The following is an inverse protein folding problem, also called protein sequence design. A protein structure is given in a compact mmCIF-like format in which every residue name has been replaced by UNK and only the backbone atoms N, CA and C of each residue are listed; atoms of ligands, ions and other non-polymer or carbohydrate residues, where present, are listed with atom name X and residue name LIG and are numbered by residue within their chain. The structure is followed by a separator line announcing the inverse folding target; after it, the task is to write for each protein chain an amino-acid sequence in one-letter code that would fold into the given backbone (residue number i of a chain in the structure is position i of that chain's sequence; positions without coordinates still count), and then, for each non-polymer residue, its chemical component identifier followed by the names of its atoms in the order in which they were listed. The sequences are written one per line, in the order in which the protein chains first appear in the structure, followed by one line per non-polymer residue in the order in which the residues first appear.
data_IF_218551833346
#
_entry.id   IF_218551833346
#
_cell.length_a   1.000
_cell.length_b   1.000
_cell.length_c   1.000
_cell.angle_alpha   90.00
_cell.angle_beta   90.00
_cell.angle_gamma   90.00
#
_symmetry.space_group_name_H-M   'P 1'
#
loop_
_entity.id
_entity.type
_entity.pdbx_description
1 polymer ?
#
# COMPACT_ATOMS: atom_id res chain seq x y z
N UNK A 1 12.87 -12.50 -9.83
CA UNK A 1 12.18 -13.47 -8.75
C UNK A 1 11.21 -13.69 -9.36
N UNK A 2 10.31 -15.15 -8.65
CA UNK A 2 9.24 -15.61 -9.33
C UNK A 2 8.27 -15.18 -8.00
N UNK A 3 7.08 -14.41 -8.04
CA UNK A 3 5.60 -13.96 -7.40
C UNK A 3 5.06 -15.43 -7.01
N UNK A 4 4.56 -15.59 -5.64
CA UNK A 4 3.89 -16.26 -5.24
C UNK A 4 2.36 -16.52 -6.09
N UNK A 5 2.29 -17.72 -6.77
CA UNK A 5 0.91 -18.00 -6.69
C UNK A 5 -0.36 -18.08 -6.26
N UNK A 6 -1.36 -17.05 -6.42
CA UNK A 6 -2.76 -16.74 -6.20
C UNK A 6 -3.89 -18.07 -6.51
N UNK A 7 -4.95 -17.90 -5.56
CA UNK A 7 -5.96 -18.52 -6.16
C UNK A 7 -7.12 -17.67 -5.85
N UNK A 8 -7.58 -16.98 -6.97
CA UNK A 8 -8.86 -16.29 -6.87
C UNK A 8 -9.49 -15.50 -7.98
N UNK A 9 -10.40 -15.21 -7.91
CA UNK A 9 -11.51 -14.56 -8.95
C UNK A 9 -10.80 -14.00 -10.19
N UNK A 10 -10.18 -13.89 -11.00
CA UNK A 10 -9.44 -13.33 -12.11
C UNK A 10 -10.73 -12.41 -12.49
N UNK A 11 -10.49 -10.82 -12.55
CA UNK A 11 -11.40 -9.60 -12.96
C UNK A 11 -11.11 -9.24 -14.41
N UNK A 12 -11.94 -9.24 -14.98
CA UNK A 12 -11.47 -8.77 -16.63
C UNK A 12 -10.55 -7.41 -16.68
N UNK A 13 -10.92 -6.38 -15.50
CA UNK A 13 -10.38 -5.40 -15.49
C UNK A 13 -10.08 -4.76 -13.98
N UNK A 14 -9.20 -3.83 -13.59
CA UNK A 14 -9.13 -3.47 -11.99
C UNK A 14 -10.74 -2.56 -11.71
N UNK A 15 -11.22 -2.91 -10.91
CA UNK A 15 -12.36 -2.58 -10.61
C UNK A 15 -12.65 -1.42 -9.92
N UNK A 16 -11.25 -0.77 -9.87
CA UNK A 16 -11.96 0.53 -8.57
C UNK A 16 -11.12 1.47 -9.65
N UNK A 17 -11.86 2.23 -10.73
CA UNK A 17 -11.74 3.28 -11.32
C UNK A 17 -11.36 4.80 -10.26
N UNK A 18 -10.64 5.40 -10.76
CA UNK A 18 -10.37 7.26 -10.06
C UNK A 18 -10.21 7.06 -8.59
N UNK A 19 -9.63 6.09 -7.87
CA UNK A 19 -8.81 6.44 -6.98
C UNK A 19 -8.06 7.77 -6.82
N UNK A 20 -7.65 8.60 -5.63
CA UNK A 20 -7.08 9.66 -5.41
C UNK A 20 -5.90 9.18 -4.39
N UNK A 21 -4.39 9.67 -4.72
CA UNK A 21 -3.76 9.12 -3.52
C UNK A 21 -3.67 10.13 -2.66
N UNK A 22 -3.76 9.57 -1.38
CA UNK A 22 -3.97 10.87 -0.34
C UNK A 22 -2.80 10.78 0.30
N UNK A 23 -1.73 9.91 0.55
CA UNK A 23 -0.45 9.68 1.44
C UNK A 23 0.08 8.66 0.84
N UNK A 24 1.44 8.28 1.10
CA UNK A 24 2.44 7.55 1.62
C UNK A 24 2.01 7.42 3.04
N UNK A 25 1.79 6.05 3.41
CA UNK A 25 2.10 5.93 5.04
C UNK A 25 3.31 5.58 5.45
N UNK A 26 3.59 4.34 4.81
CA UNK A 26 5.03 3.73 4.60
C UNK A 26 5.76 3.80 3.62
N UNK A 27 6.89 4.41 3.74
CA UNK A 27 7.93 4.69 2.27
C UNK A 27 9.53 4.28 2.62
N UNK A 28 9.68 3.07 1.73
CA UNK A 28 11.30 2.79 1.94
C UNK A 28 11.71 2.56 0.23
N UNK A 29 12.84 3.85 -0.05
CA UNK A 29 13.09 3.67 -1.68
C UNK A 29 11.84 3.56 -2.73
N UNK A 30 10.55 4.01 -2.00
CA UNK A 30 9.47 3.62 -2.86
C UNK A 30 8.37 3.39 -1.90
N UNK A 31 7.15 3.33 -2.36
CA UNK A 31 5.61 3.03 -1.32
C UNK A 31 5.59 2.06 -1.23
N UNK A 32 5.94 1.35 0.52
CA UNK A 32 4.94 0.41 0.79
C UNK A 32 3.60 0.12 1.17
N UNK A 33 2.99 1.07 1.85
CA UNK A 33 1.37 1.41 1.93
C UNK A 33 1.40 2.52 1.43
N UNK A 34 0.38 2.93 0.89
CA UNK A 34 -0.73 4.28 0.44
C UNK A 34 -1.87 4.19 0.82
N UNK A 35 -2.48 5.46 0.98
CA UNK A 35 -3.85 5.39 1.37
C UNK A 35 -4.31 6.34 -0.19
N UNK A 36 -5.47 5.89 -0.23
CA UNK A 36 -6.37 6.13 -1.22
C UNK A 36 -7.74 7.01 -1.46
N UNK A 37 -8.28 7.45 -1.67
CA UNK A 37 -9.85 7.86 -1.39
C UNK A 37 -10.51 7.80 -2.78
N UNK A 38 -11.69 6.76 -2.57
CA UNK A 38 -12.54 7.17 -4.08
C UNK A 38 -13.43 8.34 -3.93
N UNK A 39 -13.79 8.81 -5.10
CA UNK A 39 -15.07 10.07 -5.33
C UNK A 39 -16.24 10.29 -4.31
N UNK A 40 -16.40 9.15 -3.22
CA UNK A 40 -17.70 8.42 -2.51
C UNK A 40 -16.62 9.25 -1.60
N UNK A 41 -15.47 9.25 -1.06
CA UNK A 41 -15.08 9.75 0.34
C UNK A 41 -14.72 8.24 1.01
N UNK A 42 -14.59 6.79 0.27
CA UNK A 42 -14.39 6.17 0.56
C UNK A 42 -12.83 5.50 1.12
N UNK A 43 -12.27 4.96 2.03
CA UNK A 43 -10.61 4.45 1.96
C UNK A 43 -10.40 3.44 1.62
N UNK A 44 -9.18 3.76 0.59
CA UNK A 44 -8.70 2.29 0.48
C UNK A 44 -7.17 2.43 0.58
N UNK A 45 -6.81 1.32 1.46
CA UNK A 45 -5.09 0.92 1.27
C UNK A 45 -4.67 -0.27 0.00
N UNK A 46 -3.25 0.65 -0.38
CA UNK A 46 -2.65 -0.03 -1.55
C UNK A 46 -1.18 -0.46 -0.58
N UNK A 47 -1.15 -1.91 -0.50
CA UNK A 47 0.06 -2.67 0.18
C UNK A 47 0.88 -3.38 -0.60
N UNK A 48 1.69 -3.21 -0.96
CA UNK A 48 2.84 -3.67 -1.38
C UNK A 48 3.30 -5.47 -0.68
N UNK A 49 3.23 -6.25 -1.75
CA UNK A 49 3.35 -7.66 -0.77
C UNK A 49 4.23 -8.43 -1.62
N UNK A 50 4.48 -8.04 -2.85
CA UNK A 50 5.59 -9.27 -3.30
C UNK A 50 6.05 -8.23 -4.94
N UNK A 51 6.85 -9.09 -5.84
CA UNK A 51 7.45 -8.45 -6.85
C UNK A 51 8.08 -9.57 -7.82
N UNK A 52 8.30 -9.10 -8.90
CA UNK A 52 8.91 -9.56 -9.55
C UNK A 52 10.27 -8.65 -10.50
N UNK A 53 10.79 -9.05 -11.23
CA UNK A 53 11.59 -8.42 -12.66
C UNK A 53 11.20 -6.97 -13.43
N UNK A 54 9.34 -6.96 -13.61
CA UNK A 54 8.88 -6.41 -14.00
C UNK A 54 7.96 -5.72 -13.68
N UNK A 55 7.44 -6.11 -12.53
CA UNK A 55 6.12 -5.80 -12.19
C UNK A 55 6.10 -6.07 -10.30
N UNK A 56 4.95 -5.19 -9.59
CA UNK A 56 5.01 -5.03 -7.90
C UNK A 56 3.54 -5.14 -7.83
N UNK A 57 3.06 -6.61 -7.11
CA UNK A 57 1.99 -6.87 -6.12
C UNK A 57 1.67 -6.39 -5.41
N UNK A 58 0.09 -5.63 -5.57
CA UNK A 58 -0.74 -4.82 -4.51
C UNK A 58 -1.69 -5.23 -3.90
N UNK A 59 -2.18 -5.43 -2.65
CA UNK A 59 -2.95 -5.63 -2.04
C UNK A 59 -3.80 -4.68 -2.14
N UNK A 60 -5.05 -4.16 -2.28
CA UNK A 60 -5.79 -2.88 -2.60
C UNK A 60 -7.01 -3.50 -1.86
N UNK A 61 -7.62 -2.70 -1.02
CA UNK A 61 -8.62 -2.79 -0.01
C UNK A 61 -9.16 -1.99 0.61
N UNK A 62 -10.64 -1.61 0.77
CA UNK A 62 -11.26 -0.70 1.29
C UNK A 62 -11.33 -1.22 3.07
N UNK A 63 -11.39 0.06 3.64
CA UNK A 63 -11.45 -0.03 5.27
C UNK A 63 -12.37 1.21 5.80
N UNK A 64 -13.27 1.48 6.74
CA UNK A 64 -13.77 1.72 7.20
C UNK A 64 -13.00 3.00 8.07
N UNK A 65 -13.26 4.30 7.86
CA UNK A 65 -12.59 5.38 9.07
C UNK A 65 -12.44 4.85 10.19
N UNK A 66 -12.85 4.07 11.35
CA UNK A 66 -12.48 3.20 12.20
C UNK A 66 -11.10 2.68 12.35
N UNK A 67 -10.93 2.07 11.48
CA UNK A 67 -10.05 1.06 11.19
C UNK A 67 -9.10 1.64 10.90
N UNK A 68 -9.23 2.95 9.67
CA UNK A 68 -7.94 3.50 9.18
C UNK A 68 -7.15 4.39 10.86
N UNK A 69 -8.91 5.09 11.33
CA UNK A 69 -7.91 5.99 12.56
C UNK A 69 -6.99 4.90 13.69
N UNK A 70 -7.65 3.81 13.93
CA UNK A 70 -6.98 2.61 14.77
C UNK A 70 -5.35 2.33 14.13
N UNK A 71 -5.58 2.08 12.77
CA UNK A 71 -3.93 1.45 12.66
C UNK A 71 -3.22 3.22 13.06
N UNK A 72 -3.43 3.87 12.30
CA UNK A 72 -2.99 5.60 12.72
C UNK A 72 -2.29 5.48 14.14
N UNK A 73 -3.42 5.40 14.94
CA UNK A 73 -3.38 5.72 16.36
C UNK A 73 -2.48 4.03 16.85
N UNK A 74 -2.05 3.62 15.88
CA UNK A 74 -0.89 2.55 16.75
C UNK A 74 -1.94 1.52 17.21
N UNK A 75 -3.37 1.43 17.55
CA UNK A 75 -4.20 0.70 18.12
C UNK A 75 -4.19 -1.06 17.48
N UNK A 76 -4.16 -0.44 16.30
CA UNK A 76 -4.29 -2.09 14.93
C UNK A 76 -3.07 -2.18 14.19
N UNK A 77 -2.30 -3.53 14.24
CA UNK A 77 -1.21 -3.65 13.39
C UNK A 77 -1.80 -3.82 12.29
N UNK A 78 -0.75 -3.17 10.58
CA UNK A 78 -1.46 -3.87 9.76
C UNK A 78 -1.95 -5.09 9.27
N UNK A 79 -1.51 -6.13 9.87
CA UNK A 79 -1.82 -7.44 9.88
C UNK A 79 -3.48 -7.60 10.19
N UNK A 80 -4.08 -7.01 11.06
CA UNK A 80 -4.87 -7.26 11.15
C UNK A 80 -5.86 -6.02 10.55
N UNK A 81 -5.42 -5.06 10.17
CA UNK A 81 -6.44 -4.18 8.64
C UNK A 81 -6.47 -4.86 7.85
N UNK A 82 -5.45 -5.23 7.34
CA UNK A 82 -5.48 -6.54 5.87
C UNK A 82 -6.89 -7.80 6.39
N UNK A 83 -6.84 -8.43 7.18
CA UNK A 83 -7.65 -9.19 7.86
C UNK A 83 -8.96 -8.84 8.18
N UNK A 84 -9.65 -7.56 8.17
CA UNK A 84 -10.79 -6.74 8.39
C UNK A 84 -10.58 -5.82 7.32
N UNK A 85 -10.33 -6.41 6.11
CA UNK A 85 -10.64 -5.41 4.92
C UNK A 85 -12.15 -5.66 5.08
N UNK A 86 -12.92 -4.83 4.46
CA UNK A 86 -14.73 -4.43 4.09
C UNK A 86 -15.24 -5.97 3.25
N UNK A 87 -15.81 -6.58 3.94
CA UNK A 87 -16.46 -7.76 2.99
C UNK A 87 -15.64 -9.00 2.88
N UNK A 88 -14.60 -9.05 3.75
CA UNK A 88 -14.01 -9.77 3.68
C UNK A 88 -13.20 -10.89 2.67
N UNK A 89 -12.65 -9.57 1.44
CA UNK A 89 -11.67 -9.77 0.33
C UNK A 89 -10.74 -8.59 0.10
N UNK A 90 -9.90 -8.77 -0.93
CA UNK A 90 -8.44 -7.89 -1.11
C UNK A 90 -8.93 -8.17 -2.83
N UNK A 91 -8.57 -7.31 -3.27
CA UNK A 91 -7.90 -7.13 -4.99
C UNK A 91 -6.61 -7.53 -4.86
N UNK A 92 -6.29 -8.30 -5.35
CA UNK A 92 -4.32 -8.34 -6.05
C UNK A 92 -4.62 -7.17 -6.89
N UNK A 93 -3.47 -6.82 -7.27
CA UNK A 93 -3.11 -6.32 -8.76
C UNK A 93 -1.37 -6.21 -9.03
N UNK A 94 -1.04 -6.97 -9.96
CA UNK A 94 0.47 -6.86 -10.64
C UNK A 94 0.09 -5.26 -11.34
N UNK A 95 1.27 -4.69 -10.81
CA UNK A 95 1.79 -3.02 -11.78
C UNK A 95 3.05 -3.18 -12.09
N UNK A 96 2.85 -2.41 -13.27
CA UNK A 96 3.86 -2.74 -14.35
C UNK A 96 4.15 -1.08 -14.59
N UNK A 97 5.35 -1.16 -15.10
CA UNK A 97 5.70 0.47 -15.13
C UNK A 97 5.87 1.97 -14.07
N UNK A 98 6.56 3.14 -14.50
CA UNK A 98 7.06 4.06 -13.54
C UNK A 98 6.37 5.22 -13.40
N UNK A 99 6.76 5.80 -12.93
CA UNK A 99 6.28 7.26 -12.78
C UNK A 99 5.08 8.10 -13.78
N UNK A 100 5.87 7.74 -15.46
CA UNK A 100 4.99 8.43 -16.54
C UNK A 100 3.63 7.48 -17.14
N UNK A 101 4.10 6.16 -17.11
CA UNK A 101 3.11 5.14 -17.14
C UNK A 101 2.96 4.17 -16.53
N UNK A 102 1.57 3.44 -16.03
CA UNK A 102 1.58 2.28 -15.71
C UNK A 102 0.17 1.46 -16.43
N UNK A 103 0.53 0.25 -15.91
CA UNK A 103 -0.85 -0.98 -16.27
C UNK A 103 -1.16 -2.06 -14.75
N UNK A 104 -2.03 -1.86 -15.10
CA UNK A 104 -3.01 -2.60 -13.93
C UNK A 104 -2.83 -4.09 -14.75
N UNK A 105 -2.43 -5.03 -14.08
CA UNK A 105 -2.31 -6.69 -15.13
C UNK A 105 -2.79 -7.76 -13.62
N UNK A 106 -3.57 -8.88 -14.29
CA UNK A 106 -4.12 -9.83 -13.80
C UNK A 106 -4.83 -9.46 -11.96
N UNK A 107 -6.20 -8.41 -12.19
CA UNK A 107 -6.49 -7.98 -10.86
C UNK A 107 -7.64 -9.28 -10.95
N UNK A 108 -7.36 -9.68 -9.36
CA UNK A 108 -7.41 -10.85 -8.50
C UNK A 108 -8.37 -10.95 -7.24
N UNK A 109 -9.60 -10.93 -7.28
CA UNK A 109 -10.49 -10.96 -6.48
C UNK A 109 -9.89 -11.99 -4.90
N UNK A 110 -9.31 -12.07 -3.86
CA UNK A 110 -9.27 -13.02 -3.22
C UNK A 110 -10.06 -12.53 -1.77
N UNK A 111 -10.66 -13.59 -1.26
CA UNK A 111 -10.71 -13.55 0.27
C UNK A 111 -9.39 -13.62 1.05
N UNK A 112 -9.92 -12.70 2.18
CA UNK A 112 -8.49 -12.25 3.32
C UNK A 112 -8.13 -13.38 3.80
N UNK A 113 -8.89 -14.99 3.83
CA UNK A 113 -8.59 -15.69 4.33
C UNK A 113 -7.88 -17.18 3.80
N UNK A 114 -7.86 -16.27 2.32
CA UNK A 114 -6.91 -17.47 1.51
C UNK A 114 -5.97 -16.91 1.02
N UNK A 115 -5.43 -15.99 1.66
CA UNK A 115 -4.05 -15.30 1.89
C UNK A 115 -2.66 -16.14 2.02
N UNK A 116 -1.52 -15.68 1.12
CA UNK A 116 -0.48 -16.08 1.45
C UNK A 116 -0.04 -15.39 2.85
N UNK A 117 0.77 -16.48 3.94
CA UNK A 117 1.08 -15.77 4.90
C UNK A 117 2.56 -14.43 4.75
N UNK A 118 3.22 -14.91 3.54
CA UNK A 118 3.83 -13.86 3.31
C UNK A 118 3.57 -12.73 2.35
N UNK A 119 2.21 -12.49 1.61
CA UNK A 119 1.84 -11.39 2.00
C UNK A 119 1.06 -10.49 2.88
N UNK A 120 1.09 -11.15 3.80
CA UNK A 120 1.08 -10.60 5.39
C UNK A 120 1.95 -9.62 5.69
N UNK A 121 2.39 -8.76 6.75
CA UNK A 121 3.17 -8.21 7.39
C UNK A 121 3.00 -8.68 8.52
N UNK A 122 4.24 -8.66 9.52
CA UNK A 122 4.41 -8.99 11.28
C UNK A 122 3.08 -9.13 11.79
N UNK A 123 3.05 -9.73 13.20
CA UNK A 123 1.90 -9.45 13.71
C UNK A 123 1.80 -8.18 14.76
N UNK A 124 2.92 -7.75 15.06
CA UNK A 124 2.80 -6.44 15.53
C UNK A 124 3.58 -5.11 14.47
N UNK A 125 2.77 -5.18 13.57
CA UNK A 125 3.44 -4.45 12.02
C UNK A 125 2.16 -2.82 12.40
N UNK A 126 2.17 -2.38 13.64
CA UNK A 126 1.65 -0.71 13.92
C UNK A 126 2.52 0.20 12.96
N UNK A 127 1.60 0.83 12.75
CA UNK A 127 1.51 2.12 12.23
C UNK A 127 3.04 2.83 12.73
N UNK A 128 4.54 3.04 11.43
CA UNK A 128 5.46 3.54 12.04
C UNK A 128 5.48 4.66 11.15
N UNK A 129 4.94 6.14 11.73
CA UNK A 129 5.07 7.11 11.24
C UNK A 129 6.58 7.61 11.26
N UNK A 130 7.50 7.70 10.37
CA UNK A 130 8.51 8.50 10.34
C UNK A 130 8.90 9.41 9.18
N UNK A 131 8.22 9.96 9.60
CA UNK A 131 8.86 11.82 9.04
C UNK A 131 9.70 11.85 8.10
N UNK A 132 9.66 11.96 7.06
CA UNK A 132 10.72 12.29 6.10
C UNK A 132 11.67 13.41 6.90
N UNK A 133 12.21 13.93 7.71
CA UNK A 133 13.06 14.60 8.54
C UNK A 133 14.63 14.22 7.97
N UNK A 134 15.11 15.23 7.26
CA UNK A 134 16.30 16.02 7.36
C UNK A 134 17.93 15.66 7.51
N UNK A 135 18.03 14.88 6.21
CA UNK A 135 19.52 14.69 5.63
C UNK A 135 19.96 15.77 4.68
N UNK A 136 18.77 15.99 3.60
CA UNK A 136 19.24 17.02 2.78
C UNK A 136 19.09 18.51 3.11
N UNK A 137 18.44 18.77 4.41
CA UNK A 137 18.88 20.05 4.96
C UNK A 137 20.11 20.88 5.49
N UNK A 138 20.89 19.92 5.53
CA UNK A 138 22.53 20.08 6.63
C UNK A 138 23.16 20.40 5.43
N UNK A 139 22.92 20.65 4.05
CA UNK A 139 24.41 21.01 3.38
C UNK A 139 24.20 22.28 2.66
N UNK A 140 23.21 22.74 2.89
CA UNK A 140 22.43 24.06 2.50
C UNK A 140 22.93 25.12 3.22
N UNK A 141 24.01 25.33 4.42
CA UNK A 141 24.11 26.50 5.45
C UNK A 141 25.17 26.93 5.80
N UNK A 142 26.52 26.15 5.02
CA UNK A 142 27.76 26.83 5.96
C UNK A 142 28.00 27.61 4.42
N UNK A 143 27.58 28.88 3.98
CA UNK A 143 28.07 29.64 2.76
C UNK A 143 27.35 31.32 3.34
N UNK A 144 27.43 31.40 4.74
CA UNK A 144 27.39 33.21 4.89
C UNK A 144 28.72 33.27 6.28
N UNK A 145 29.18 34.04 6.16
CA UNK A 145 30.19 34.66 7.39
C UNK A 145 31.52 33.62 7.40
N UNK A 146 32.19 34.28 6.64
CA UNK A 146 33.54 35.03 7.34
C UNK A 146 34.29 35.58 6.33
N UNK A 147 34.92 36.88 7.04
CA UNK A 147 35.54 37.71 5.85
C UNK A 147 35.32 38.12 4.26
#
# INVERSE_FOLDING_TARGET
MKMISIHGQLLPEFPLPDLKKIADLIYYDGPFLSLFSSNEGKNYFYYWCDSNDTSNRWLVFELDGKTLNDFLSKKLPLRKVIQNAIEGFVISVDIEGGFDSYKFLNPTKLSVLSLPDEYLPEEDSFYAFEPLFSQDLKHENLLEITA
#
